data_IF_949085582328
#
_entry.id   IF_949085582328
#
_cell.length_a   1.000
_cell.length_b   1.000
_cell.length_c   1.000
_cell.angle_alpha   90.00
_cell.angle_beta   90.00
_cell.angle_gamma   90.00
#
_symmetry.space_group_name_H-M   'P 1'
#
loop_
_entity.id
_entity.type
_entity.pdbx_description
1 polymer ?
2 non-polymer ?
3 non-polymer ?
4 non-polymer ?
5 water ?
#
# COMPACT_ATOMS: atom_id res chain seq x y z
C UNK A 1 9.06 14.71 -35.44
N UNK A 2 9.79 14.87 -34.34
CA UNK A 2 9.39 14.30 -33.04
C UNK A 2 9.04 15.39 -32.02
N UNK A 3 8.25 15.01 -31.01
CA UNK A 3 7.84 15.93 -29.95
C UNK A 3 7.74 15.21 -28.61
N UNK A 4 7.93 15.97 -27.54
CA UNK A 4 7.75 15.45 -26.18
C UNK A 4 6.27 15.36 -25.89
N UNK A 5 5.80 14.13 -25.70
CA UNK A 5 4.41 13.90 -25.38
C UNK A 5 4.11 13.92 -23.88
N UNK A 6 5.08 13.46 -23.09
CA UNK A 6 4.96 13.46 -21.63
C UNK A 6 6.36 13.45 -21.06
N UNK A 7 6.51 14.08 -19.90
CA UNK A 7 7.82 14.11 -19.27
C UNK A 7 7.63 14.34 -17.77
N UNK A 8 8.42 13.62 -16.97
CA UNK A 8 8.45 13.86 -15.55
C UNK A 8 9.80 13.45 -15.04
N UNK A 9 10.26 14.11 -13.98
CA UNK A 9 11.60 13.83 -13.49
C UNK A 9 11.62 14.24 -11.99
N UNK A 10 12.57 13.68 -11.23
CA UNK A 10 12.68 14.02 -9.83
C UNK A 10 13.64 13.09 -9.12
N UNK A 11 13.37 12.85 -7.84
CA UNK A 11 14.31 12.09 -7.00
C UNK A 11 13.55 10.90 -6.43
N UNK A 12 14.16 9.72 -6.51
CA UNK A 12 13.55 8.48 -6.00
C UNK A 12 14.39 7.99 -4.82
N UNK A 13 13.77 7.15 -3.98
CA UNK A 13 14.52 6.43 -2.93
C UNK A 13 15.20 7.34 -1.92
N UNK A 14 14.50 8.41 -1.56
CA UNK A 14 15.01 9.32 -0.54
C UNK A 14 14.58 8.80 0.84
N UNK A 15 15.53 8.27 1.61
CA UNK A 15 15.21 7.73 2.92
C UNK A 15 15.19 8.87 3.93
N UNK A 16 14.16 8.90 4.77
CA UNK A 16 14.02 9.95 5.78
C UNK A 16 13.62 9.35 7.11
N UNK A 17 14.27 9.81 8.19
CA UNK A 17 13.85 9.43 9.53
C UNK A 17 13.58 10.73 10.28
N UNK A 18 12.53 10.73 11.11
CA UNK A 18 12.27 11.88 11.99
C UNK A 18 11.92 11.37 13.36
N UNK A 19 12.45 12.05 14.38
CA UNK A 19 12.11 11.71 15.75
C UNK A 19 11.32 12.88 16.39
N UNK A 20 10.33 12.52 17.19
CA UNK A 20 9.62 13.50 18.00
C UNK A 20 9.95 13.19 19.47
N UNK A 21 10.31 14.22 20.23
CA UNK A 21 10.68 14.06 21.64
C UNK A 21 9.72 14.86 22.49
N UNK A 22 8.96 14.17 23.33
CA UNK A 22 8.11 14.80 24.32
C UNK A 22 9.00 15.17 25.51
N UNK A 23 9.19 16.47 25.70
CA UNK A 23 10.01 16.98 26.82
C UNK A 23 9.43 16.63 28.19
N UNK A 24 8.10 16.67 28.29
CA UNK A 24 7.40 16.37 29.55
C UNK A 24 7.53 14.91 30.00
N UNK A 25 7.15 13.98 29.12
CA UNK A 25 7.09 12.56 29.46
C UNK A 25 8.40 11.83 29.18
N UNK A 26 9.26 12.44 28.35
CA UNK A 26 10.50 11.78 27.91
C UNK A 26 10.27 10.74 26.82
N UNK A 27 9.03 10.59 26.37
CA UNK A 27 8.72 9.57 25.36
C UNK A 27 9.15 10.09 23.99
N UNK A 28 9.81 9.22 23.21
CA UNK A 28 10.26 9.57 21.86
C UNK A 28 9.50 8.69 20.88
N UNK A 29 9.17 9.22 19.70
CA UNK A 29 8.42 8.48 18.69
C UNK A 29 9.18 8.68 17.38
N UNK A 30 9.37 7.59 16.63
CA UNK A 30 10.17 7.68 15.40
C UNK A 30 9.30 7.38 14.17
N UNK A 31 9.68 7.98 13.07
CA UNK A 31 9.00 7.76 11.78
C UNK A 31 10.08 7.53 10.76
N UNK A 32 9.92 6.51 9.90
CA UNK A 32 10.91 6.33 8.85
C UNK A 32 10.16 6.08 7.56
N UNK A 33 10.60 6.71 6.48
CA UNK A 33 9.85 6.64 5.20
C UNK A 33 10.84 6.59 4.06
N UNK A 34 10.37 6.19 2.88
CA UNK A 34 11.14 6.34 1.66
C UNK A 34 10.26 7.16 0.74
N UNK A 35 10.82 8.23 0.18
CA UNK A 35 10.01 9.20 -0.54
C UNK A 35 10.49 9.31 -1.99
N UNK A 36 9.54 9.47 -2.92
CA UNK A 36 9.87 9.75 -4.31
C UNK A 36 9.05 10.97 -4.72
N UNK A 37 9.66 11.95 -5.37
CA UNK A 37 8.93 13.13 -5.88
C UNK A 37 9.27 13.28 -7.35
N UNK A 38 8.25 13.30 -8.21
CA UNK A 38 8.45 13.57 -9.63
C UNK A 38 7.61 14.78 -10.01
N UNK A 39 8.20 15.67 -10.79
CA UNK A 39 7.56 16.91 -11.22
C UNK A 39 7.23 16.87 -12.70
N UNK A 40 6.18 17.60 -13.09
CA UNK A 40 5.86 17.87 -14.50
C UNK A 40 5.64 19.36 -14.68
N UNK A 41 5.86 19.87 -15.87
CA UNK A 41 5.43 21.25 -16.17
C UNK A 41 6.05 21.67 -17.49
N UNK A 42 6.39 22.94 -17.58
CA UNK A 42 6.92 23.49 -18.80
C UNK A 42 8.44 23.24 -18.85
N UNK A 43 8.81 21.99 -19.05
CA UNK A 43 10.21 21.57 -18.97
C UNK A 43 10.71 20.91 -20.25
N UNK A 44 9.88 20.91 -21.29
CA UNK A 44 10.24 20.27 -22.58
C UNK A 44 11.59 20.70 -23.13
N UNK A 45 11.92 21.99 -22.98
CA UNK A 45 13.17 22.49 -23.55
C UNK A 45 14.44 21.91 -22.95
N UNK A 46 14.34 21.37 -21.73
CA UNK A 46 15.52 20.70 -21.16
C UNK A 46 15.83 19.44 -21.94
N UNK A 47 14.80 18.81 -22.51
CA UNK A 47 14.98 17.64 -23.34
C UNK A 47 15.39 18.01 -24.77
N UNK A 48 14.72 19.00 -25.35
CA UNK A 48 14.86 19.26 -26.78
C UNK A 48 15.95 20.28 -27.14
N UNK A 49 16.29 21.19 -26.23
CA UNK A 49 17.23 22.28 -26.54
C UNK A 49 18.41 22.36 -25.58
N UNK A 50 18.56 21.34 -24.73
CA UNK A 50 19.58 21.39 -23.67
C UNK A 50 19.47 22.66 -22.82
N UNK A 51 18.24 23.09 -22.55
CA UNK A 51 17.98 24.27 -21.73
C UNK A 51 17.78 23.87 -20.27
N UNK A 52 18.86 23.87 -19.49
CA UNK A 52 18.74 23.49 -18.09
C UNK A 52 18.08 24.53 -17.18
N UNK A 53 17.77 25.72 -17.70
CA UNK A 53 17.25 26.81 -16.87
C UNK A 53 15.91 26.50 -16.24
N UNK A 54 15.18 25.55 -16.86
CA UNK A 54 13.88 25.11 -16.42
C UNK A 54 13.94 23.98 -15.39
N UNK A 55 15.13 23.46 -15.15
CA UNK A 55 15.26 22.29 -14.26
C UNK A 55 15.54 22.69 -12.81
N UNK A 56 14.62 22.32 -11.93
CA UNK A 56 14.84 22.33 -10.49
C UNK A 56 15.65 21.04 -10.29
N UNK A 57 16.92 21.17 -9.90
CA UNK A 57 17.82 20.00 -9.84
C UNK A 57 17.24 18.93 -8.93
N UNK A 58 17.44 17.66 -9.27
CA UNK A 58 16.88 16.59 -8.45
C UNK A 58 17.54 16.63 -7.04
N UNK A 59 18.80 17.05 -6.98
CA UNK A 59 19.47 17.26 -5.69
C UNK A 59 18.72 18.28 -4.83
N UNK A 60 18.19 19.35 -5.46
CA UNK A 60 17.37 20.35 -4.75
C UNK A 60 16.04 19.78 -4.27
N UNK A 61 15.47 18.89 -5.06
CA UNK A 61 14.26 18.22 -4.63
C UNK A 61 14.56 17.41 -3.36
N UNK A 62 15.68 16.72 -3.34
CA UNK A 62 16.10 15.96 -2.15
C UNK A 62 16.21 16.90 -0.93
N UNK A 63 16.90 18.03 -1.10
CA UNK A 63 17.01 19.02 -0.01
C UNK A 63 15.64 19.45 0.49
N UNK A 64 14.72 19.70 -0.45
CA UNK A 64 13.38 20.15 -0.13
C UNK A 64 12.62 19.13 0.71
N UNK A 65 12.80 17.85 0.41
CA UNK A 65 12.14 16.84 1.20
C UNK A 65 12.62 16.92 2.68
N UNK A 66 13.93 17.06 2.90
CA UNK A 66 14.43 17.12 4.27
C UNK A 66 13.95 18.39 4.98
N UNK A 67 14.02 19.52 4.29
CA UNK A 67 13.56 20.79 4.87
C UNK A 67 12.06 20.73 5.22
N UNK A 68 11.24 20.17 4.32
CA UNK A 68 9.81 20.06 4.56
C UNK A 68 9.52 19.15 5.76
N UNK A 69 10.26 18.04 5.86
CA UNK A 69 10.13 17.14 7.01
C UNK A 69 10.54 17.85 8.31
N UNK A 70 11.49 18.77 8.22
CA UNK A 70 11.95 19.49 9.44
C UNK A 70 10.86 20.44 9.95
N UNK A 71 10.15 21.06 9.02
CA UNK A 71 9.23 22.14 9.36
C UNK A 71 7.76 21.77 9.49
N UNK A 72 7.43 20.51 9.23
CA UNK A 72 6.05 20.04 9.20
C UNK A 72 5.91 18.67 9.83
N UNK A 73 4.68 18.30 10.19
CA UNK A 73 4.52 16.95 10.72
C UNK A 73 4.66 15.98 9.54
N UNK A 74 5.16 14.78 9.81
CA UNK A 74 5.31 13.80 8.72
C UNK A 74 4.23 12.74 8.77
N UNK A 75 3.30 12.91 9.71
CA UNK A 75 2.18 12.02 9.88
C UNK A 75 0.86 12.83 9.99
N UNK A 76 -0.25 12.31 9.45
CA UNK A 76 -0.34 11.10 8.61
C UNK A 76 0.35 11.38 7.27
N UNK A 77 0.83 10.32 6.59
CA UNK A 77 1.57 10.52 5.35
C UNK A 77 0.78 11.23 4.25
N UNK A 78 -0.55 11.06 4.26
CA UNK A 78 -1.46 11.78 3.33
C UNK A 78 -1.28 13.30 3.46
N UNK A 79 -1.12 13.76 4.68
CA UNK A 79 -0.93 15.20 4.91
C UNK A 79 0.48 15.63 4.46
N UNK A 80 1.49 14.92 4.94
CA UNK A 80 2.85 15.24 4.53
C UNK A 80 3.05 15.28 3.00
N UNK A 81 2.52 14.26 2.32
CA UNK A 81 2.60 14.20 0.84
C UNK A 81 1.94 15.40 0.18
N UNK A 82 0.79 15.78 0.73
CA UNK A 82 0.04 16.94 0.19
C UNK A 82 0.83 18.24 0.40
N UNK A 83 1.42 18.42 1.58
CA UNK A 83 2.27 19.60 1.83
C UNK A 83 3.46 19.66 0.88
N UNK A 84 4.16 18.53 0.77
CA UNK A 84 5.31 18.43 -0.11
C UNK A 84 4.96 18.70 -1.57
N UNK A 85 3.87 18.12 -2.08
CA UNK A 85 3.45 18.33 -3.46
C UNK A 85 3.05 19.77 -3.75
N UNK A 86 2.27 20.33 -2.83
CA UNK A 86 1.80 21.70 -2.95
C UNK A 86 2.98 22.68 -3.01
N UNK A 87 4.00 22.43 -2.18
CA UNK A 87 5.19 23.28 -2.20
C UNK A 87 5.70 23.52 -3.61
N UNK A 88 5.85 22.45 -4.40
CA UNK A 88 6.48 22.62 -5.71
C UNK A 88 5.63 23.41 -6.69
N UNK A 89 4.32 23.23 -6.66
CA UNK A 89 3.47 23.96 -7.59
C UNK A 89 3.32 25.43 -7.17
N UNK A 90 3.45 25.72 -5.89
CA UNK A 90 3.36 27.12 -5.45
C UNK A 90 4.68 27.84 -5.61
N UNK A 91 5.78 27.12 -5.40
CA UNK A 91 7.07 27.76 -5.44
C UNK A 91 7.54 28.07 -6.86
N UNK A 92 7.25 27.17 -7.80
CA UNK A 92 7.82 27.27 -9.15
C UNK A 92 6.72 27.51 -10.16
N UNK A 93 6.77 28.69 -10.79
CA UNK A 93 5.75 29.08 -11.74
C UNK A 93 5.50 28.04 -12.84
N UNK A 94 6.57 27.43 -13.33
CA UNK A 94 6.49 26.60 -14.54
C UNK A 94 6.26 25.12 -14.21
N UNK A 95 6.21 24.78 -12.93
CA UNK A 95 5.90 23.42 -12.51
C UNK A 95 4.41 23.34 -12.23
N UNK A 96 3.72 22.44 -12.92
CA UNK A 96 2.26 22.36 -12.80
C UNK A 96 1.72 21.08 -12.17
N UNK A 97 2.58 20.08 -11.92
CA UNK A 97 2.10 18.87 -11.22
C UNK A 97 3.25 18.30 -10.40
N UNK A 98 2.93 17.73 -9.24
CA UNK A 98 3.92 17.04 -8.40
C UNK A 98 3.32 15.71 -8.05
N UNK A 99 4.13 14.66 -8.13
CA UNK A 99 3.67 13.33 -7.87
C UNK A 99 4.54 12.82 -6.72
N UNK A 100 3.92 12.55 -5.58
CA UNK A 100 4.70 12.19 -4.37
C UNK A 100 4.31 10.78 -3.96
N UNK A 101 5.29 9.88 -3.83
CA UNK A 101 5.00 8.54 -3.33
C UNK A 101 5.74 8.40 -2.02
N UNK A 102 5.08 7.86 -1.01
CA UNK A 102 5.72 7.69 0.31
C UNK A 102 5.45 6.28 0.76
N UNK A 103 6.50 5.60 1.21
CA UNK A 103 6.39 4.28 1.81
C UNK A 103 6.78 4.47 3.27
N UNK A 104 5.90 4.07 4.17
CA UNK A 104 6.19 4.18 5.62
C UNK A 104 6.59 2.81 6.13
N UNK A 105 7.73 2.79 6.83
CA UNK A 105 8.29 1.56 7.40
C UNK A 105 7.85 1.45 8.85
N UNK A 106 7.61 0.23 9.31
CA UNK A 106 7.17 0.02 10.70
C UNK A 106 8.32 0.14 11.71
N UNK A 107 8.16 1.04 12.67
CA UNK A 107 8.97 1.01 13.88
C UNK A 107 7.99 0.99 15.04
N UNK A 108 7.80 -0.20 15.60
CA UNK A 108 6.78 -0.40 16.64
C UNK A 108 7.42 -0.32 18.02
N UNK A 109 6.80 0.43 18.93
CA UNK A 109 7.41 0.58 20.25
C UNK A 109 7.54 -0.77 20.95
N UNK A 110 8.71 -1.05 21.52
CA UNK A 110 8.93 -2.29 22.26
C UNK A 110 8.18 -2.28 23.60
N UNK A 111 7.64 -3.44 23.97
CA UNK A 111 7.16 -3.69 25.36
C UNK A 111 8.24 -4.45 26.09
N UNK A 112 8.76 -3.86 27.16
CA UNK A 112 9.74 -4.51 28.01
C UNK A 112 9.07 -4.72 29.37
N UNK A 113 8.96 -5.98 29.79
CA UNK A 113 8.30 -6.33 31.06
C UNK A 113 6.86 -5.80 31.13
N UNK A 114 6.13 -5.96 30.02
CA UNK A 114 4.75 -5.51 29.93
C UNK A 114 4.53 -4.01 29.92
N UNK A 115 5.61 -3.23 29.81
CA UNK A 115 5.51 -1.77 29.75
C UNK A 115 6.12 -1.23 28.43
N UNK A 116 5.43 -0.27 27.78
CA UNK A 116 5.96 0.43 26.60
C UNK A 116 7.24 1.19 26.86
N UNK A 117 8.28 0.89 26.09
CA UNK A 117 9.56 1.56 26.30
C UNK A 117 9.56 2.95 25.67
N UNK A 118 10.13 3.95 26.36
CA UNK A 118 10.11 5.32 25.85
C UNK A 118 10.87 5.59 24.54
N UNK A 119 11.88 4.78 24.21
CA UNK A 119 12.72 5.12 23.05
C UNK A 119 13.32 3.90 22.33
N UNK A 120 12.67 2.75 22.41
CA UNK A 120 13.19 1.55 21.73
C UNK A 120 12.11 0.93 20.88
N UNK A 121 12.50 0.48 19.66
CA UNK A 121 11.55 0.13 18.63
C UNK A 121 11.99 -1.14 17.91
N UNK A 122 11.01 -1.84 17.37
CA UNK A 122 11.24 -3.08 16.63
C UNK A 122 10.54 -2.99 15.28
N UNK A 123 11.16 -3.57 14.27
CA UNK A 123 10.52 -3.68 12.97
C UNK A 123 9.73 -4.99 13.01
N UNK A 124 8.45 -4.89 13.36
CA UNK A 124 7.56 -6.06 13.31
C UNK A 124 6.94 -6.21 11.90
N UNK A 125 7.67 -6.83 10.99
CA UNK A 125 7.19 -7.15 9.65
C UNK A 125 7.47 -6.05 8.67
N UNK A 126 7.51 -6.52 7.43
CA UNK A 126 7.81 -5.71 6.30
C UNK A 126 6.52 -5.16 5.69
N UNK A 127 5.40 -5.27 6.41
CA UNK A 127 4.18 -4.60 5.93
C UNK A 127 4.43 -3.09 5.85
N UNK A 128 3.92 -2.46 4.79
CA UNK A 128 4.09 -1.02 4.58
C UNK A 128 2.74 -0.33 4.58
N UNK A 129 2.75 0.96 4.92
CA UNK A 129 1.63 1.83 4.69
C UNK A 129 2.16 2.85 3.70
N UNK A 130 1.42 3.04 2.59
CA UNK A 130 1.89 3.87 1.49
C UNK A 130 0.87 4.93 1.14
N UNK A 131 1.37 5.99 0.52
CA UNK A 131 0.48 6.95 -0.12
C UNK A 131 1.02 7.35 -1.48
N UNK A 132 0.13 7.65 -2.41
CA UNK A 132 0.48 8.30 -3.65
C UNK A 132 -0.34 9.60 -3.71
N UNK A 133 0.33 10.73 -3.83
CA UNK A 133 -0.36 12.04 -3.85
C UNK A 133 -0.01 12.72 -5.16
N UNK A 134 -1.02 13.07 -5.96
CA UNK A 134 -0.80 13.81 -7.19
C UNK A 134 -1.44 15.17 -6.96
N UNK A 135 -0.60 16.19 -6.98
CA UNK A 135 -1.03 17.58 -6.81
C UNK A 135 -0.94 18.23 -8.19
N UNK A 136 -2.09 18.61 -8.76
CA UNK A 136 -2.12 19.10 -10.13
C UNK A 136 -2.71 20.52 -10.12
N UNK A 137 -1.95 21.50 -10.59
CA UNK A 137 -2.37 22.90 -10.51
C UNK A 137 -3.74 23.08 -11.17
N UNK A 138 -4.65 23.70 -10.43
CA UNK A 138 -6.01 23.90 -10.92
C UNK A 138 -6.92 22.67 -10.89
N UNK A 139 -6.41 21.52 -10.47
CA UNK A 139 -7.25 20.32 -10.35
C UNK A 139 -7.22 19.67 -8.97
N UNK A 140 -6.63 20.33 -7.99
CA UNK A 140 -6.69 19.85 -6.60
C UNK A 140 -5.65 18.79 -6.28
N UNK A 141 -6.02 17.91 -5.35
CA UNK A 141 -5.12 16.89 -4.77
C UNK A 141 -5.82 15.55 -4.81
N UNK A 142 -5.21 14.59 -5.50
CA UNK A 142 -5.75 13.23 -5.56
C UNK A 142 -4.86 12.34 -4.72
N UNK A 143 -5.46 11.60 -3.81
CA UNK A 143 -4.69 10.79 -2.85
C UNK A 143 -5.16 9.33 -2.93
N UNK A 144 -4.20 8.41 -3.13
CA UNK A 144 -4.47 6.99 -3.02
C UNK A 144 -3.66 6.46 -1.84
N UNK A 145 -4.33 5.85 -0.87
CA UNK A 145 -3.68 5.33 0.32
C UNK A 145 -3.61 3.81 0.19
N UNK A 146 -2.58 3.18 0.73
CA UNK A 146 -2.57 1.72 0.61
C UNK A 146 -1.87 1.01 1.74
N UNK A 147 -2.14 -0.29 1.88
CA UNK A 147 -1.28 -1.11 2.69
C UNK A 147 -0.75 -2.20 1.77
N UNK A 148 0.45 -2.69 2.05
CA UNK A 148 1.03 -3.74 1.21
C UNK A 148 1.97 -4.58 2.03
N UNK A 149 2.26 -5.80 1.55
CA UNK A 149 3.18 -6.66 2.24
C UNK A 149 2.60 -7.29 3.50
N UNK A 150 1.27 -7.39 3.56
CA UNK A 150 0.59 -8.06 4.68
C UNK A 150 0.36 -9.51 4.26
N UNK A 151 1.14 -10.42 4.84
CA UNK A 151 1.18 -11.79 4.38
C UNK A 151 0.42 -12.68 5.37
N UNK A 152 -0.55 -13.42 4.87
CA UNK A 152 -1.46 -14.18 5.73
C UNK A 152 -1.66 -15.59 5.16
N UNK A 153 -2.11 -16.51 6.01
CA UNK A 153 -2.37 -17.86 5.59
C UNK A 153 -3.49 -18.40 6.49
N UNK A 154 -4.41 -19.11 5.87
CA UNK A 154 -5.36 -19.92 6.65
C UNK A 154 -5.26 -21.36 6.18
N UNK A 155 -5.35 -22.29 7.12
CA UNK A 155 -5.05 -23.68 6.83
C UNK A 155 -6.26 -24.52 6.43
N UNK A 156 -7.44 -23.91 6.51
CA UNK A 156 -8.71 -24.58 6.13
C UNK A 156 -9.76 -23.50 5.90
N UNK A 157 -11.01 -23.90 5.62
CA UNK A 157 -12.07 -22.92 5.33
C UNK A 157 -11.77 -22.06 4.09
N UNK A 158 -11.26 -22.73 3.07
CA UNK A 158 -11.13 -22.19 1.73
C UNK A 158 -11.51 -23.33 0.80
N UNK A 159 -12.31 -23.02 -0.21
CA UNK A 159 -12.78 -23.98 -1.20
C UNK A 159 -12.56 -23.40 -2.58
N UNK A 160 -12.52 -24.29 -3.57
CA UNK A 160 -12.53 -23.85 -4.94
C UNK A 160 -13.08 -24.96 -5.83
N UNK A 161 -14.37 -24.83 -6.18
CA UNK A 161 -15.03 -25.81 -7.04
C UNK A 161 -16.03 -25.10 -7.93
N UNK A 162 -16.56 -25.82 -8.93
CA UNK A 162 -17.52 -25.23 -9.85
C UNK A 162 -16.94 -24.31 -10.92
N UNK A 163 -15.62 -24.35 -11.15
CA UNK A 163 -15.04 -23.56 -12.23
C UNK A 163 -15.19 -24.22 -13.60
N UNK A 164 -14.95 -23.45 -14.66
CA UNK A 164 -15.03 -23.96 -16.03
C UNK A 164 -14.07 -25.12 -16.25
N UNK A 165 -14.57 -26.22 -16.83
CA UNK A 165 -13.72 -27.37 -17.16
C UNK A 165 -13.79 -27.62 -18.64
N UNK A 166 -12.63 -27.65 -19.29
CA UNK A 166 -12.55 -27.98 -20.69
C UNK A 166 -11.27 -28.77 -20.96
N UNK A 167 -10.84 -28.85 -22.22
CA UNK A 167 -9.71 -29.69 -22.57
C UNK A 167 -8.35 -29.13 -22.09
N UNK A 168 -8.38 -27.92 -21.54
CA UNK A 168 -7.16 -27.32 -20.94
C UNK A 168 -7.06 -27.51 -19.42
N UNK A 169 -8.07 -28.16 -18.83
CA UNK A 169 -8.20 -28.19 -17.38
C UNK A 169 -7.72 -29.49 -16.77
N UNK A 170 -6.82 -29.41 -15.78
CA UNK A 170 -6.39 -30.57 -14.99
C UNK A 170 -6.70 -30.41 -13.52
N UNK A 171 -6.98 -29.18 -13.08
CA UNK A 171 -7.16 -28.86 -11.67
C UNK A 171 -8.37 -29.59 -11.08
N UNK A 172 -8.18 -30.28 -9.95
CA UNK A 172 -9.32 -30.95 -9.30
C UNK A 172 -10.09 -29.96 -8.44
N UNK A 173 -11.42 -30.11 -8.41
CA UNK A 173 -12.22 -29.33 -7.49
C UNK A 173 -11.86 -29.69 -6.05
N UNK A 174 -11.99 -28.72 -5.16
CA UNK A 174 -11.67 -28.94 -3.77
C UNK A 174 -12.60 -28.20 -2.80
N UNK A 175 -12.84 -28.84 -1.67
CA UNK A 175 -13.69 -28.29 -0.62
C UNK A 175 -12.91 -27.94 0.62
N UNK A 176 -11.58 -28.10 0.56
CA UNK A 176 -10.76 -27.79 1.71
C UNK A 176 -9.31 -27.59 1.23
N UNK A 177 -8.84 -26.35 1.26
CA UNK A 177 -7.47 -26.09 0.82
C UNK A 177 -6.86 -25.00 1.70
N UNK A 178 -5.53 -24.86 1.58
CA UNK A 178 -4.81 -23.74 2.19
C UNK A 178 -4.99 -22.52 1.31
N UNK A 179 -5.17 -21.37 1.93
CA UNK A 179 -5.20 -20.10 1.20
C UNK A 179 -4.19 -19.15 1.82
N UNK A 180 -3.29 -18.61 0.99
CA UNK A 180 -2.26 -17.72 1.51
C UNK A 180 -2.03 -16.63 0.48
N UNK A 181 -1.83 -15.41 0.94
CA UNK A 181 -1.66 -14.29 0.01
C UNK A 181 -0.85 -13.19 0.65
N UNK A 182 -0.37 -12.26 -0.19
CA UNK A 182 0.24 -11.04 0.30
C UNK A 182 -0.73 -9.93 -0.08
N UNK A 183 -1.27 -9.20 0.89
CA UNK A 183 -2.35 -8.29 0.56
C UNK A 183 -1.80 -6.94 0.10
N UNK A 184 -2.28 -6.46 -1.03
CA UNK A 184 -2.02 -5.10 -1.51
C UNK A 184 -3.42 -4.49 -1.64
N UNK A 185 -3.75 -3.49 -0.82
CA UNK A 185 -5.09 -2.88 -0.87
C UNK A 185 -4.93 -1.36 -0.97
N UNK A 186 -5.68 -0.76 -1.88
CA UNK A 186 -5.55 0.68 -2.12
C UNK A 186 -6.95 1.29 -2.03
N UNK A 187 -7.08 2.41 -1.29
CA UNK A 187 -8.37 3.14 -1.27
C UNK A 187 -8.10 4.53 -1.82
N UNK A 188 -8.94 4.96 -2.76
CA UNK A 188 -8.77 6.22 -3.43
C UNK A 188 -9.79 7.22 -2.84
N UNK A 189 -9.27 8.35 -2.38
CA UNK A 189 -10.08 9.40 -1.74
C UNK A 189 -10.76 10.24 -2.79
N UNK A 190 -11.92 10.82 -2.44
CA UNK A 190 -12.49 11.83 -3.31
C UNK A 190 -11.45 12.94 -3.50
N UNK A 191 -11.47 13.56 -4.66
CA UNK A 191 -10.57 14.67 -4.96
C UNK A 191 -10.72 15.77 -3.90
N UNK A 192 -9.61 16.35 -3.47
CA UNK A 192 -9.63 17.45 -2.49
C UNK A 192 -9.26 18.74 -3.20
N UNK A 193 -9.85 19.86 -2.79
CA UNK A 193 -9.64 21.10 -3.54
C UNK A 193 -8.26 21.69 -3.32
N UNK A 194 -7.64 21.33 -2.19
CA UNK A 194 -6.33 21.88 -1.86
C UNK A 194 -5.98 21.52 -0.44
N UNK A 195 -4.90 22.11 0.06
CA UNK A 195 -4.37 21.76 1.38
C UNK A 195 -5.37 21.99 2.52
N UNK A 196 -6.14 23.09 2.44
CA UNK A 196 -7.06 23.38 3.53
C UNK A 196 -8.03 22.23 3.69
N UNK A 197 -8.54 21.70 2.58
CA UNK A 197 -9.48 20.60 2.66
C UNK A 197 -8.81 19.32 3.18
N UNK A 198 -7.60 19.02 2.69
CA UNK A 198 -6.88 17.85 3.22
C UNK A 198 -6.71 17.99 4.75
N UNK A 199 -6.29 19.18 5.20
CA UNK A 199 -6.13 19.39 6.64
C UNK A 199 -7.41 19.13 7.44
N UNK A 200 -8.55 19.49 6.86
CA UNK A 200 -9.83 19.38 7.53
C UNK A 200 -10.21 17.91 7.76
N UNK A 201 -9.64 17.00 6.97
CA UNK A 201 -9.96 15.57 7.08
C UNK A 201 -8.89 14.74 7.75
N UNK A 202 -7.90 15.40 8.36
CA UNK A 202 -6.74 14.70 8.88
C UNK A 202 -7.05 13.49 9.77
N UNK A 203 -8.02 13.60 10.69
CA UNK A 203 -8.27 12.44 11.57
C UNK A 203 -8.75 11.19 10.81
N UNK A 204 -9.37 11.37 9.64
CA UNK A 204 -9.91 10.24 8.88
C UNK A 204 -8.80 9.34 8.28
N UNK A 205 -7.60 9.89 8.11
CA UNK A 205 -6.58 9.12 7.38
C UNK A 205 -6.11 7.91 8.17
N UNK A 206 -5.66 8.13 9.42
CA UNK A 206 -5.22 6.99 10.25
C UNK A 206 -6.36 6.03 10.56
N UNK A 207 -7.56 6.59 10.78
CA UNK A 207 -8.71 5.76 11.13
C UNK A 207 -9.12 4.84 9.99
N UNK A 208 -9.01 5.34 8.76
CA UNK A 208 -9.42 4.57 7.58
C UNK A 208 -8.39 3.47 7.29
N UNK A 209 -7.11 3.81 7.42
CA UNK A 209 -6.04 2.79 7.34
C UNK A 209 -6.30 1.64 8.34
N UNK A 210 -6.59 2.02 9.59
CA UNK A 210 -6.87 1.02 10.63
C UNK A 210 -8.07 0.18 10.27
N UNK A 211 -9.11 0.82 9.72
CA UNK A 211 -10.33 0.11 9.34
C UNK A 211 -10.07 -0.86 8.18
N UNK A 212 -9.34 -0.39 7.19
CA UNK A 212 -8.99 -1.23 6.05
C UNK A 212 -8.22 -2.47 6.51
N UNK A 213 -7.25 -2.28 7.41
CA UNK A 213 -6.46 -3.38 7.92
C UNK A 213 -7.35 -4.37 8.69
N UNK A 214 -8.18 -3.84 9.56
CA UNK A 214 -9.03 -4.69 10.40
C UNK A 214 -10.05 -5.49 9.58
N UNK A 215 -10.69 -4.84 8.61
CA UNK A 215 -11.66 -5.50 7.74
C UNK A 215 -10.97 -6.59 6.92
N UNK A 216 -9.78 -6.29 6.44
CA UNK A 216 -9.02 -7.29 5.64
C UNK A 216 -8.75 -8.52 6.47
N UNK A 217 -8.22 -8.32 7.67
CA UNK A 217 -7.84 -9.45 8.50
C UNK A 217 -9.07 -10.26 8.95
N UNK A 218 -10.11 -9.57 9.43
CA UNK A 218 -11.31 -10.26 9.91
C UNK A 218 -12.01 -11.05 8.83
N UNK A 219 -12.14 -10.43 7.64
CA UNK A 219 -12.85 -11.09 6.56
C UNK A 219 -12.08 -12.31 6.08
N UNK A 220 -10.77 -12.15 5.97
CA UNK A 220 -9.94 -13.28 5.57
C UNK A 220 -10.11 -14.44 6.57
N UNK A 221 -10.02 -14.12 7.87
CA UNK A 221 -10.08 -15.14 8.90
C UNK A 221 -11.44 -15.81 8.96
N UNK A 222 -12.51 -15.03 8.78
CA UNK A 222 -13.89 -15.55 9.01
C UNK A 222 -14.63 -16.06 7.76
N UNK A 223 -14.28 -15.61 6.57
CA UNK A 223 -15.02 -16.03 5.38
C UNK A 223 -14.75 -17.51 5.08
N UNK A 224 -15.81 -18.29 4.86
CA UNK A 224 -15.59 -19.62 4.32
C UNK A 224 -15.52 -19.44 2.82
N UNK A 225 -14.29 -19.27 2.35
CA UNK A 225 -14.04 -18.64 1.08
C UNK A 225 -14.38 -19.54 -0.12
N UNK A 226 -15.19 -19.00 -1.03
CA UNK A 226 -15.55 -19.71 -2.24
C UNK A 226 -14.51 -19.55 -3.33
N UNK A 227 -13.67 -18.51 -3.18
CA UNK A 227 -12.60 -18.19 -4.14
C UNK A 227 -11.92 -16.95 -3.59
N UNK A 228 -10.76 -16.64 -4.16
CA UNK A 228 -10.10 -15.39 -3.78
C UNK A 228 -11.02 -14.22 -4.19
N UNK A 229 -11.57 -14.33 -5.40
CA UNK A 229 -12.47 -13.31 -5.97
C UNK A 229 -13.60 -12.95 -4.99
N UNK A 230 -14.28 -13.97 -4.46
CA UNK A 230 -15.46 -13.72 -3.63
C UNK A 230 -15.09 -13.10 -2.29
N UNK A 231 -13.95 -13.53 -1.73
CA UNK A 231 -13.53 -13.05 -0.43
C UNK A 231 -13.06 -11.60 -0.55
N UNK A 232 -12.33 -11.29 -1.60
CA UNK A 232 -11.78 -9.93 -1.72
C UNK A 232 -12.91 -8.92 -1.96
N UNK A 233 -13.95 -9.36 -2.66
CA UNK A 233 -15.08 -8.46 -2.90
C UNK A 233 -15.75 -8.07 -1.59
N UNK A 234 -15.91 -9.06 -0.70
CA UNK A 234 -16.47 -8.82 0.63
C UNK A 234 -15.66 -7.80 1.41
N UNK A 235 -14.33 -7.87 1.31
CA UNK A 235 -13.48 -6.89 1.97
C UNK A 235 -13.73 -5.48 1.46
N UNK A 236 -13.72 -5.30 0.14
CA UNK A 236 -13.83 -4.00 -0.48
C UNK A 236 -15.20 -3.39 -0.17
N UNK A 237 -16.24 -4.22 -0.23
CA UNK A 237 -17.61 -3.80 0.10
C UNK A 237 -17.69 -3.15 1.48
N UNK A 238 -17.08 -3.79 2.47
CA UNK A 238 -17.14 -3.28 3.83
C UNK A 238 -16.38 -1.97 4.01
N UNK A 239 -15.20 -1.87 3.38
CA UNK A 239 -14.44 -0.63 3.48
C UNK A 239 -15.23 0.56 2.94
N UNK A 240 -15.84 0.37 1.76
CA UNK A 240 -16.63 1.43 1.14
C UNK A 240 -17.81 1.84 2.02
N UNK A 241 -18.36 0.87 2.73
CA UNK A 241 -19.51 1.12 3.61
C UNK A 241 -19.12 1.96 4.83
N UNK A 242 -17.86 1.88 5.24
CA UNK A 242 -17.43 2.52 6.49
C UNK A 242 -16.80 3.89 6.33
N UNK A 243 -16.52 4.29 5.10
CA UNK A 243 -15.88 5.58 4.88
C UNK A 243 -16.41 6.20 3.60
N UNK A 244 -17.32 7.15 3.74
CA UNK A 244 -17.99 7.72 2.58
C UNK A 244 -17.08 8.56 1.71
N UNK A 245 -15.93 8.98 2.24
CA UNK A 245 -15.02 9.83 1.46
C UNK A 245 -14.11 9.03 0.51
N UNK A 246 -14.18 7.70 0.59
CA UNK A 246 -13.49 6.83 -0.37
C UNK A 246 -14.37 6.61 -1.58
N UNK A 247 -13.78 6.74 -2.77
CA UNK A 247 -14.50 6.50 -4.01
C UNK A 247 -14.35 5.06 -4.51
N UNK A 248 -13.15 4.50 -4.43
CA UNK A 248 -12.94 3.14 -4.92
C UNK A 248 -11.96 2.43 -4.00
N UNK A 249 -12.03 1.10 -4.00
CA UNK A 249 -11.08 0.26 -3.26
C UNK A 249 -10.54 -0.73 -4.28
N UNK A 250 -9.22 -0.92 -4.32
CA UNK A 250 -8.65 -1.91 -5.24
C UNK A 250 -7.87 -2.92 -4.44
N UNK A 251 -8.04 -4.20 -4.74
CA UNK A 251 -7.21 -5.25 -4.11
C UNK A 251 -6.45 -5.95 -5.20
N UNK A 252 -5.21 -6.33 -4.91
CA UNK A 252 -4.43 -7.15 -5.83
C UNK A 252 -3.84 -8.23 -4.94
N UNK A 253 -4.21 -9.50 -5.19
CA UNK A 253 -3.88 -10.62 -4.32
C UNK A 253 -3.25 -11.79 -5.10
N UNK A 254 -2.00 -12.11 -4.81
CA UNK A 254 -1.45 -13.37 -5.31
C UNK A 254 -2.10 -14.58 -4.60
N UNK A 255 -2.26 -15.69 -5.30
CA UNK A 255 -2.71 -16.90 -4.66
C UNK A 255 -1.44 -17.73 -4.55
N UNK A 256 -0.84 -17.81 -3.35
CA UNK A 256 0.46 -18.48 -3.13
C UNK A 256 0.16 -19.93 -2.86
N UNK A 257 0.49 -20.80 -3.80
CA UNK A 257 -0.02 -22.18 -3.74
C UNK A 257 0.79 -23.07 -2.81
N UNK A 258 0.08 -23.95 -2.10
CA UNK A 258 0.70 -25.01 -1.29
C UNK A 258 0.16 -26.34 -1.84
N UNK A 259 1.04 -27.19 -2.36
CA UNK A 259 0.60 -28.42 -3.06
C UNK A 259 0.63 -29.60 -2.10
N UNK A 260 -0.37 -30.47 -2.18
CA UNK A 260 -0.29 -31.78 -1.52
C UNK A 260 0.91 -32.57 -2.05
N UNK A 261 1.48 -33.43 -1.22
CA UNK A 261 2.54 -34.35 -1.64
C UNK A 261 2.07 -35.78 -1.48
N UNK A 262 1.94 -36.48 -2.60
CA UNK A 262 1.54 -37.88 -2.55
C UNK A 262 2.74 -38.72 -2.12
N UNK A 263 2.60 -39.38 -0.99
CA UNK A 263 3.67 -40.21 -0.42
C UNK A 263 3.31 -41.68 -0.47
N UNK A 264 2.21 -42.02 -1.15
CA UNK A 264 1.69 -43.39 -1.18
C UNK A 264 2.68 -44.38 -1.81
N UNK A 265 3.55 -43.90 -2.69
CA UNK A 265 4.61 -44.74 -3.27
C UNK A 265 5.55 -45.29 -2.19
N UNK A 266 5.61 -44.62 -1.03
CA UNK A 266 6.49 -45.03 0.04
C UNK A 266 5.71 -45.72 1.17
N UNK A 267 5.68 -47.06 1.11
CA UNK A 267 5.02 -47.86 2.17
C UNK A 267 3.54 -47.50 2.39
N UNK A 268 2.85 -47.11 1.32
CA UNK A 268 1.43 -46.74 1.36
C UNK A 268 1.12 -45.56 2.26
N UNK A 269 2.10 -44.70 2.50
CA UNK A 269 1.93 -43.59 3.40
C UNK A 269 0.82 -42.66 2.88
N UNK A 270 -0.08 -42.28 3.77
CA UNK A 270 -1.26 -41.51 3.37
C UNK A 270 -1.10 -40.04 3.72
N UNK A 271 -0.97 -39.21 2.68
CA UNK A 271 -0.72 -37.77 2.87
C UNK A 271 -1.54 -36.85 1.95
N UNK A 272 -2.67 -37.35 1.42
CA UNK A 272 -3.51 -36.53 0.54
C UNK A 272 -4.95 -36.44 1.10
N UNK A 273 -5.72 -35.51 0.55
CA UNK A 273 -7.09 -35.28 1.01
C UNK A 273 -7.21 -35.12 2.51
N UNK A 274 -8.07 -35.93 3.13
CA UNK A 274 -8.27 -35.83 4.58
C UNK A 274 -7.01 -36.13 5.37
N UNK A 275 -6.07 -36.86 4.76
CA UNK A 275 -4.86 -37.25 5.46
C UNK A 275 -3.66 -36.31 5.24
N UNK A 276 -3.88 -35.21 4.50
CA UNK A 276 -2.77 -34.30 4.13
C UNK A 276 -2.25 -33.56 5.35
N UNK A 277 -0.96 -33.71 5.66
CA UNK A 277 -0.34 -33.01 6.75
C UNK A 277 0.88 -32.23 6.28
N UNK A 278 1.64 -32.81 5.36
CA UNK A 278 2.86 -32.17 4.86
C UNK A 278 2.63 -31.70 3.42
N UNK A 279 2.94 -30.42 3.16
CA UNK A 279 2.68 -29.78 1.86
C UNK A 279 3.96 -29.15 1.38
N UNK A 280 4.02 -28.88 0.08
CA UNK A 280 5.16 -28.23 -0.56
C UNK A 280 4.71 -26.83 -1.00
N UNK A 281 5.17 -25.78 -0.30
CA UNK A 281 4.91 -24.42 -0.75
C UNK A 281 5.57 -24.22 -2.11
N UNK A 282 4.84 -23.59 -3.02
CA UNK A 282 5.34 -23.34 -4.37
C UNK A 282 5.78 -21.89 -4.48
N UNK A 283 7.03 -21.65 -4.86
CA UNK A 283 7.50 -20.26 -5.00
C UNK A 283 6.92 -19.57 -6.26
N UNK A 284 6.72 -20.35 -7.32
CA UNK A 284 6.12 -19.88 -8.57
C UNK A 284 5.59 -21.08 -9.33
N UNK A 285 4.65 -20.88 -10.27
CA UNK A 285 3.92 -19.64 -10.55
C UNK A 285 2.91 -19.34 -9.45
N UNK A 286 2.19 -18.23 -9.57
CA UNK A 286 1.15 -17.90 -8.59
C UNK A 286 -0.03 -17.28 -9.32
N UNK A 287 -1.23 -17.57 -8.83
CA UNK A 287 -2.42 -16.87 -9.31
C UNK A 287 -2.27 -15.41 -8.94
N UNK A 288 -2.87 -14.53 -9.75
CA UNK A 288 -2.90 -13.12 -9.39
C UNK A 288 -4.33 -12.65 -9.68
N UNK A 289 -4.98 -12.11 -8.67
CA UNK A 289 -6.40 -11.76 -8.76
C UNK A 289 -6.56 -10.30 -8.37
N UNK A 290 -7.22 -9.52 -9.24
CA UNK A 290 -7.39 -8.10 -8.95
C UNK A 290 -8.85 -7.69 -9.05
N UNK A 291 -9.21 -6.65 -8.33
CA UNK A 291 -10.53 -6.08 -8.58
C UNK A 291 -10.58 -4.66 -8.04
N UNK A 292 -11.36 -3.81 -8.71
CA UNK A 292 -11.59 -2.46 -8.23
C UNK A 292 -13.07 -2.34 -8.02
N UNK A 293 -13.46 -1.92 -6.82
CA UNK A 293 -14.88 -1.84 -6.42
C UNK A 293 -15.18 -0.38 -6.18
N UNK A 294 -16.30 0.09 -6.71
CA UNK A 294 -16.71 1.48 -6.50
C UNK A 294 -18.17 1.52 -6.07
N UNK A 295 -18.74 2.71 -6.07
CA UNK A 295 -20.11 2.88 -5.62
C UNK A 295 -21.09 2.76 -6.79
N UNK A 296 -22.22 2.10 -6.55
CA UNK A 296 -23.31 1.95 -7.54
C UNK A 296 -23.64 3.26 -8.26
X LIG B 1 -9.40 -18.28 -7.85
X LIG B 1 -9.07 -19.06 -6.79
X LIG B 1 -9.42 -18.69 -5.67
X LIG B 1 -8.35 -20.23 -6.90
X LIG B 1 -7.98 -20.67 -8.13
X LIG B 1 -8.33 -19.86 -9.32
X LIG B 1 -9.07 -18.59 -9.11
X LIG B 1 -9.36 -17.87 -10.09
X LIG B 1 -7.84 -20.47 -10.41
X LIG B 1 -7.22 -21.63 -9.95
X LIG B 1 -7.30 -21.73 -8.58
X LIG C 1 2.99 26.47 -10.62
X LIG D 1 -8.40 -13.66 0.03
#
# INVERSE_FOLDING_TARGET
XSAVKAARYGKDNVRVYKVHKDEKTGVQTVYEMTVCVLLEGEIETSYTKADNSVIVATDSIKNTIYITAKQNPVTPPELFGSILGTHFIEKYNHIHAAHVNIVCHRWTRMDIDGKPHPHSFIRDSEEKRNVQVDVVEGKGIDIKSSLSGLTVLKSTNSQFWGFLRDEYTTLKETWDRILSTDVDATWQWKNFSGLQEVRSHVPKFDATWATAREVTLKTFAEDNSASVQATMYKMAEQILARQQLIETVEYSLPNKHYFEIDLSWHKGLQNTGKNAEVFAPQSDPNGLIKCTVGRSSLKSKL
AZA N1 C2 O2 N3 C4 C5 C6 O6 N7 N8 N9
NA NA
XE XE
#
